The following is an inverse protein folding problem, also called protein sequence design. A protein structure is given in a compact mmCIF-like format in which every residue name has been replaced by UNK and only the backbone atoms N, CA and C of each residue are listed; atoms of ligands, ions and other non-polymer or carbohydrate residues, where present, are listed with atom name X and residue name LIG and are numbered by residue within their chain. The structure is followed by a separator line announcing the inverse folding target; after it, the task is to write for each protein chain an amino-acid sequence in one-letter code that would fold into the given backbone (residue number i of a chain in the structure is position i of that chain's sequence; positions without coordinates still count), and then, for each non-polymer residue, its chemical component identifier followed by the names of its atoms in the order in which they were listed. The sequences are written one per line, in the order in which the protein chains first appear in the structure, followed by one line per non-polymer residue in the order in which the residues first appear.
data_IF_276266197086
#
_entry.id   IF_276266197086
#
_cell.length_a   1.000
_cell.length_b   1.000
_cell.length_c   1.000
_cell.angle_alpha   90.00
_cell.angle_beta   90.00
_cell.angle_gamma   90.00
#
_symmetry.space_group_name_H-M   'P 1'
#
loop_
_entity.id
_entity.type
_entity.pdbx_description
1 polymer ?
#
# COMPACT_ATOMS: atom_id res chain seq x y z
N UNK A 1 -27.77 16.51 9.35
CA UNK A 1 -27.88 17.78 7.94
C UNK A 1 -27.81 17.21 6.83
N UNK A 2 -28.49 18.26 5.89
CA UNK A 2 -28.58 17.93 4.78
C UNK A 2 -27.34 18.27 3.97
N UNK A 3 -26.58 17.67 3.17
CA UNK A 3 -25.71 18.15 2.30
C UNK A 3 -25.62 18.86 1.16
N UNK A 4 -25.00 19.53 0.70
CA UNK A 4 -24.79 20.38 -0.41
C UNK A 4 -23.80 20.66 -1.18
N UNK A 5 -23.81 20.97 -2.50
CA UNK A 5 -22.95 21.45 -3.28
C UNK A 5 -22.11 22.79 -2.91
N UNK A 6 -20.72 22.92 -3.41
CA UNK A 6 -20.67 24.35 -3.19
C UNK A 6 -21.28 25.10 -3.79
N UNK A 7 -22.37 25.15 -5.39
CA UNK A 7 -23.72 26.13 -5.31
C UNK A 7 -24.76 26.12 -4.48
N UNK A 8 -24.78 25.03 -3.34
CA UNK A 8 -25.52 25.34 -2.57
C UNK A 8 -26.89 24.36 -3.14
N UNK A 9 -26.77 23.55 -3.78
CA UNK A 9 -27.37 22.64 -4.15
C UNK A 9 -27.79 21.38 -3.64
N UNK A 10 -28.77 20.54 -3.04
CA UNK A 10 -28.55 19.73 -2.19
C UNK A 10 -28.15 18.21 -2.85
N UNK A 11 -27.20 18.02 -2.34
CA UNK A 11 -26.37 16.39 -2.91
C UNK A 11 -27.36 15.20 -2.98
N UNK A 12 -28.03 14.16 -3.90
CA UNK A 12 -28.68 13.44 -4.00
C UNK A 12 -27.81 12.08 -4.33
N UNK A 13 -28.27 10.64 -3.29
CA UNK A 13 -27.63 9.66 -4.22
C UNK A 13 -27.74 9.33 -5.37
N UNK A 14 -26.57 8.93 -6.02
CA UNK A 14 -26.77 8.31 -7.46
C UNK A 14 -27.55 7.19 -7.98
N UNK A 15 -27.63 7.31 -8.92
CA UNK A 15 -28.24 6.28 -9.27
C UNK A 15 -27.88 5.00 -9.23
N UNK A 16 -28.61 3.71 -9.06
CA UNK A 16 -27.65 2.40 -9.37
C UNK A 16 -27.79 2.16 -7.70
N UNK A 17 -27.93 3.51 -6.60
CA UNK A 17 -27.94 3.03 -5.16
C UNK A 17 -29.06 2.79 -4.59
N UNK A 18 -29.36 1.64 -3.29
CA UNK A 18 -30.59 1.43 -2.48
C UNK A 18 -31.21 2.94 -2.55
N UNK A 19 -31.04 4.10 -2.10
CA UNK A 19 -31.69 5.47 -2.16
C UNK A 19 -31.64 6.46 -3.06
N UNK A 20 -30.89 6.34 -3.99
CA UNK A 20 -31.17 6.70 -5.61
C UNK A 20 -32.43 7.74 -5.46
N UNK A 21 -32.41 9.06 -5.74
CA UNK A 21 -32.69 10.14 -5.89
C UNK A 21 -33.11 10.78 -4.28
N UNK A 22 -32.82 10.18 -3.44
CA UNK A 22 -32.92 10.76 -2.06
C UNK A 22 -31.54 11.69 -1.83
N UNK A 23 -31.93 12.92 -1.31
CA UNK A 23 -31.00 13.87 -0.76
C UNK A 23 -30.49 13.03 0.66
N UNK A 24 -28.73 13.57 0.56
CA UNK A 24 -28.09 12.67 1.69
C UNK A 24 -28.06 13.79 2.86
N UNK A 25 -28.43 13.23 3.77
CA UNK A 25 -28.08 13.15 5.31
C UNK A 25 -27.10 12.77 6.09
N UNK A 26 -26.29 13.64 6.45
CA UNK A 26 -25.48 12.68 7.56
C UNK A 26 -26.22 13.35 9.14
N UNK A 27 -26.07 12.67 9.84
CA UNK A 27 -25.78 12.35 11.17
C UNK A 27 -25.14 13.07 12.25
N UNK A 28 -24.00 13.08 11.93
CA UNK A 28 -22.35 13.66 11.93
C UNK A 28 -21.78 14.09 10.77
N UNK A 29 -20.88 14.99 11.30
CA UNK A 29 -20.09 15.83 10.28
C UNK A 29 -19.03 16.09 11.43
N UNK A 30 -17.85 15.40 10.47
CA UNK A 30 -16.44 15.72 11.66
C UNK A 30 -15.83 17.03 10.57
N UNK A 31 -15.83 17.97 11.85
CA UNK A 31 -14.95 18.93 11.74
C UNK A 31 -13.75 19.08 12.20
N UNK A 32 -12.69 18.79 11.79
CA UNK A 32 -10.92 19.08 11.74
C UNK A 32 -10.87 20.12 12.44
N UNK A 33 -10.14 20.50 13.61
CA UNK A 33 -9.78 21.56 14.41
C UNK A 33 -8.70 21.09 14.98
N UNK A 34 -7.59 22.18 15.08
CA UNK A 34 -6.58 22.62 15.61
C UNK A 34 -6.52 23.37 16.09
N UNK A 35 -5.02 23.79 16.52
CA UNK A 35 -4.95 24.95 18.02
C UNK A 35 -4.56 26.54 17.05
N UNK A 36 -4.44 26.24 15.91
CA UNK A 36 -4.31 27.12 14.80
C UNK A 36 -5.32 27.95 13.98
N UNK A 37 -6.47 26.82 13.85
CA UNK A 37 -7.78 27.48 13.44
C UNK A 37 -8.58 28.57 14.37
N UNK A 38 -8.03 27.95 16.02
CA UNK A 38 -8.30 29.37 16.84
C UNK A 38 -7.26 30.44 17.26
N UNK A 39 -7.33 31.52 16.62
CA UNK A 39 -6.12 32.81 16.16
C UNK A 39 -6.78 33.61 17.67
N UNK A 40 -8.09 33.79 17.83
CA UNK A 40 -8.33 34.59 19.49
C UNK A 40 -7.58 33.80 20.59
N UNK A 41 -7.24 32.49 20.43
CA UNK A 41 -6.60 32.35 21.68
C UNK A 41 -4.66 32.21 21.20
N UNK A 42 -5.01 32.04 20.42
CA UNK A 42 -3.20 32.39 19.93
C UNK A 42 -2.90 33.83 20.47
N UNK A 43 -3.61 34.82 20.03
CA UNK A 43 -3.46 36.55 20.57
C UNK A 43 -3.46 35.98 22.01
N UNK A 44 -4.44 36.12 23.02
CA UNK A 44 -4.39 35.98 24.31
C UNK A 44 -3.86 35.32 24.85
N UNK A 45 -3.23 34.12 24.22
CA UNK A 45 -1.85 33.10 25.16
C UNK A 45 -1.16 33.50 24.19
N UNK A 46 -0.16 33.88 23.76
CA UNK A 46 1.30 33.90 23.06
C UNK A 46 1.95 32.46 23.11
N UNK A 47 1.92 32.11 24.53
CA UNK A 47 3.28 30.98 24.95
C UNK A 47 2.24 29.51 25.38
N UNK A 48 0.78 29.37 24.73
CA UNK A 48 0.15 28.24 24.65
C UNK A 48 0.94 27.64 23.90
N UNK A 49 1.48 27.87 22.59
CA UNK A 49 2.03 26.78 21.72
C UNK A 49 2.80 26.79 22.22
N UNK A 50 3.80 27.27 22.59
CA UNK A 50 4.93 26.50 23.42
C UNK A 50 4.69 26.02 24.44
N UNK A 51 4.05 26.11 25.19
CA UNK A 51 3.51 25.09 26.26
C UNK A 51 3.23 23.64 25.55
N UNK A 52 2.24 23.62 24.44
CA UNK A 52 1.77 22.36 23.93
C UNK A 52 3.34 21.52 22.94
N UNK A 53 4.22 22.51 22.67
CA UNK A 53 5.55 21.94 22.01
C UNK A 53 5.83 21.60 23.29
N UNK A 54 5.76 21.16 24.66
CA UNK A 54 6.68 20.85 25.93
C UNK A 54 6.24 19.82 26.21
N UNK A 55 5.39 19.24 25.44
CA UNK A 55 4.87 18.23 26.09
C UNK A 55 5.31 16.98 25.35
N UNK A 56 4.84 15.72 25.75
CA UNK A 56 5.01 14.24 24.89
C UNK A 56 4.88 14.33 23.78
N UNK A 57 5.65 13.95 23.03
CA UNK A 57 5.45 13.77 21.57
C UNK A 57 3.56 13.38 21.49
N UNK A 58 3.43 12.31 21.70
CA UNK A 58 2.18 11.56 21.67
C UNK A 58 0.92 13.19 22.09
N UNK A 59 1.11 13.27 23.45
CA UNK A 59 0.12 14.66 23.97
C UNK A 59 0.50 15.69 23.16
N UNK A 60 1.66 15.89 22.40
CA UNK A 60 1.98 17.30 21.82
C UNK A 60 1.25 17.11 20.12
N UNK A 61 1.07 15.65 19.31
CA UNK A 61 0.73 15.40 18.21
C UNK A 61 -0.88 15.52 18.66
N UNK A 62 -1.15 14.95 19.45
CA UNK A 62 -3.26 15.38 20.00
C UNK A 62 -3.21 16.65 20.11
N UNK A 63 -3.47 17.22 21.21
CA UNK A 63 -3.79 18.80 21.55
C UNK A 63 -2.94 20.21 20.54
N UNK A 64 -1.58 19.40 19.88
CA UNK A 64 -1.32 20.73 18.78
C UNK A 64 -1.80 20.21 17.22
N UNK A 65 -1.50 19.27 16.56
CA UNK A 65 -1.52 18.54 15.61
C UNK A 65 -3.24 18.20 15.24
N UNK A 66 -3.92 17.92 16.38
CA UNK A 66 -4.99 17.15 15.84
C UNK A 66 -5.07 15.76 15.83
N UNK A 67 -3.92 14.89 16.08
CA UNK A 67 -3.83 14.15 15.56
C UNK A 67 -4.12 12.81 16.87
N UNK A 68 -5.32 12.47 16.89
CA UNK A 68 -6.30 11.61 18.43
C UNK A 68 -5.52 10.46 17.68
N UNK A 69 -5.11 9.85 16.91
CA UNK A 69 -4.39 8.11 16.78
C UNK A 69 -3.33 8.02 17.72
N UNK A 70 -2.77 9.10 17.98
CA UNK A 70 -1.42 8.93 18.88
C UNK A 70 -1.86 8.83 20.04
N UNK A 71 -1.37 7.45 21.08
CA UNK A 71 -1.33 7.34 22.27
C UNK A 71 0.10 6.78 23.00
N UNK A 72 0.01 6.68 24.15
CA UNK A 72 0.99 6.03 24.69
C UNK A 72 1.16 4.20 24.76
N UNK A 73 2.92 3.77 24.00
CA UNK A 73 2.75 2.61 23.84
C UNK A 73 2.64 2.12 22.28
N UNK A 74 1.83 2.99 21.54
CA UNK A 74 1.59 2.71 19.92
C UNK A 74 2.59 1.90 19.70
N UNK A 75 3.07 1.15 18.66
CA UNK A 75 4.18 0.34 17.75
C UNK A 75 4.09 0.91 16.99
N UNK A 76 3.72 2.05 15.99
CA UNK A 76 4.06 2.39 14.92
C UNK A 76 3.01 3.66 14.72
N UNK A 77 4.48 4.59 15.57
CA UNK A 77 4.11 6.60 15.79
C UNK A 77 4.61 6.93 14.43
N UNK A 78 5.21 6.22 13.51
CA UNK A 78 5.79 6.72 12.50
C UNK A 78 4.12 7.35 11.20
N UNK A 79 3.14 6.31 11.45
CA UNK A 79 1.89 6.38 11.18
C UNK A 79 1.23 7.39 11.41
N UNK A 80 0.66 8.37 9.92
CA UNK A 80 0.36 9.51 9.99
C UNK A 80 -0.87 9.11 8.74
N UNK A 81 -2.59 9.33 9.04
CA UNK A 81 -3.16 9.53 7.95
C UNK A 81 -3.23 10.71 6.83
N UNK A 82 -2.52 12.05 7.40
CA UNK A 82 -2.35 12.99 6.07
C UNK A 82 -0.74 12.64 5.74
N UNK A 83 -0.16 11.15 5.95
CA UNK A 83 0.76 11.13 4.82
C UNK A 83 0.78 9.82 4.23
N UNK A 84 0.01 9.15 5.11
CA UNK A 84 -0.28 7.74 4.11
C UNK A 84 -1.03 7.83 3.83
N UNK A 85 -2.52 7.85 4.14
CA UNK A 85 -3.82 7.70 3.85
C UNK A 85 -3.58 8.91 1.87
N UNK A 86 -4.07 8.24 0.81
CA UNK A 86 -4.17 9.17 -0.26
C UNK A 86 -5.80 8.30 -1.12
N UNK A 87 -6.14 9.32 -2.14
CA UNK A 87 -7.18 9.22 -2.86
C UNK A 87 -6.86 8.48 -3.80
N UNK A 88 -8.09 7.36 -3.86
CA UNK A 88 -8.08 6.52 -5.01
C UNK A 88 -7.65 6.24 -6.38
N UNK A 89 -6.94 5.97 -7.22
CA UNK A 89 -6.50 6.47 -8.13
C UNK A 89 -6.49 5.31 -9.08
N UNK A 90 -6.77 5.39 -10.71
CA UNK A 90 -6.64 3.93 -11.68
C UNK A 90 -4.20 3.82 -11.61
N UNK A 91 -4.50 2.72 -10.50
CA UNK A 91 -3.35 1.86 -10.99
C UNK A 91 -2.88 1.68 -12.08
N UNK A 92 -1.28 2.45 -12.78
CA UNK A 92 -1.08 2.21 -14.04
C UNK A 92 -0.79 0.57 -14.43
N UNK A 93 -1.28 0.20 -15.44
CA UNK A 93 -0.93 -0.99 -16.31
C UNK A 93 0.34 -1.82 -16.15
N UNK A 94 1.34 -0.80 -16.16
CA UNK A 94 2.98 -1.88 -16.33
C UNK A 94 3.27 -1.55 -14.91
N UNK A 95 3.01 -1.48 -13.59
CA UNK A 95 3.06 -1.22 -12.26
C UNK A 95 2.77 -2.92 -12.05
N UNK A 96 3.91 -3.02 -11.23
CA UNK A 96 4.13 -4.41 -10.79
C UNK A 96 3.08 -4.86 -9.45
N UNK A 97 2.46 -5.53 -9.37
CA UNK A 97 0.72 -5.97 -8.48
C UNK A 97 1.38 -7.24 -7.97
N UNK A 98 1.27 -7.43 -7.06
CA UNK A 98 0.98 -8.28 -5.53
C UNK A 98 0.03 -8.61 -4.88
N UNK A 99 -0.51 -9.84 -4.04
CA UNK A 99 -1.15 -9.80 -3.17
C UNK A 99 -0.19 -10.18 -1.86
N UNK A 100 -0.54 -9.93 -0.70
CA UNK A 100 -0.02 -9.90 0.54
C UNK A 100 -1.70 -10.97 1.36
N UNK A 101 -1.46 -12.14 1.53
CA UNK A 101 -2.74 -12.89 2.32
C UNK A 101 -2.12 -13.37 4.09
N UNK A 102 -3.34 -12.99 4.71
CA UNK A 102 -3.17 -14.14 6.21
C UNK A 102 -4.64 -15.04 6.05
N UNK A 103 -4.42 -15.94 6.45
CA UNK A 103 -5.03 -17.27 6.62
C UNK A 103 -6.47 -17.11 7.68
N UNK A 104 -7.52 -16.95 7.71
CA UNK A 104 -7.76 -16.98 9.04
C UNK A 104 -9.67 -17.74 8.82
N UNK A 105 -10.25 -18.68 9.37
CA UNK A 105 -11.57 -18.75 9.55
C UNK A 105 -12.32 -17.88 10.61
N UNK A 106 -11.69 -18.66 11.87
CA UNK A 106 -12.45 -17.63 12.96
C UNK A 106 -12.13 -16.13 13.34
N UNK A 107 -10.68 -16.00 13.41
CA UNK A 107 -9.78 -14.98 13.22
C UNK A 107 -9.97 -14.55 11.83
N UNK A 108 -10.11 -12.97 10.87
CA UNK A 108 -10.64 -12.63 9.55
C UNK A 108 -9.59 -13.20 8.60
N UNK A 109 -9.94 -14.16 7.46
CA UNK A 109 -9.23 -13.83 6.19
C UNK A 109 -8.54 -12.63 5.73
N UNK A 110 -7.11 -12.47 5.49
CA UNK A 110 -7.47 -10.61 4.92
C UNK A 110 -6.25 -11.05 3.69
N UNK A 111 -6.66 -10.26 2.82
CA UNK A 111 -5.94 -9.86 1.15
C UNK A 111 -5.56 -8.99 1.11
N UNK A 112 -5.10 -8.19 0.84
CA UNK A 112 -4.19 -6.80 0.53
C UNK A 112 -3.61 -6.81 -0.95
N UNK A 113 -4.03 -5.86 -1.67
CA UNK A 113 -3.65 -6.12 -3.33
C UNK A 113 -2.69 -4.85 -3.14
N UNK A 114 -1.42 -4.71 -3.66
CA UNK A 114 -0.53 -3.97 -3.18
C UNK A 114 0.03 -3.66 -5.30
N UNK A 115 0.44 -2.49 -5.21
CA UNK A 115 0.90 -2.34 -6.13
C UNK A 115 2.37 -1.45 -6.33
N UNK A 116 3.58 -1.32 -7.29
CA UNK A 116 4.72 -1.09 -6.61
C UNK A 116 5.09 0.07 -7.80
N UNK A 117 5.43 1.39 -8.05
CA UNK A 117 5.21 2.11 -8.85
C UNK A 117 6.94 2.15 -9.38
N UNK A 118 7.42 3.23 -10.00
CA UNK A 118 8.66 3.46 -10.79
C UNK A 118 9.71 3.98 -9.78
N UNK A 119 9.21 4.47 -8.56
CA UNK A 119 10.04 5.16 -7.70
C UNK A 119 10.15 4.42 -6.40
N UNK A 120 9.92 3.32 -6.26
CA UNK A 120 9.31 2.10 -5.36
C UNK A 120 8.72 2.68 -4.16
N UNK A 121 7.33 3.35 -4.35
CA UNK A 121 6.02 3.43 -3.56
C UNK A 121 5.48 2.28 -3.60
N UNK A 122 5.20 1.75 -2.22
CA UNK A 122 3.89 0.79 -2.27
C UNK A 122 2.91 1.46 -1.95
N UNK A 123 1.54 1.02 -3.32
CA UNK A 123 0.45 1.41 -2.85
C UNK A 123 -0.71 0.10 -2.66
N UNK A 124 -1.06 0.59 -1.47
CA UNK A 124 -1.94 -0.83 -1.16
C UNK A 124 -3.80 -0.15 -1.52
N UNK A 125 -3.51 -0.44 -2.50
CA UNK A 125 -5.08 -0.04 -3.24
C UNK A 125 -6.34 -0.94 -3.32
N UNK A 126 -6.64 -1.91 -2.69
CA UNK A 126 -7.70 -3.02 -2.28
C UNK A 126 -7.31 -3.64 -1.58
N UNK A 127 -8.23 -3.93 -0.53
CA UNK A 127 -8.70 -4.88 0.57
C UNK A 127 -9.33 -5.63 0.70
N UNK A 128 -9.52 -6.85 1.50
CA UNK A 128 -10.80 -7.63 1.90
C UNK A 128 -9.80 -8.58 2.63
N UNK A 129 -10.99 -8.18 4.05
CA UNK A 129 -11.18 -8.90 5.10
C UNK A 129 -12.51 -9.26 5.83
N UNK A 130 -12.37 -10.54 5.99
CA UNK A 130 -13.64 -11.07 6.66
C UNK A 130 -13.39 -12.47 6.86
N UNK A 131 -13.90 -12.63 8.06
CA UNK A 131 -14.03 -14.35 8.85
C UNK A 131 -15.05 -14.80 8.61
N UNK A 132 -14.72 -16.64 8.84
CA UNK A 132 -16.00 -17.11 8.48
C UNK A 132 -16.67 -17.66 7.03
N UNK A 133 -15.12 -17.81 6.35
CA UNK A 133 -14.97 -18.22 5.02
C UNK A 133 -14.35 -19.18 4.69
N UNK A 134 -14.91 -20.04 4.14
CA UNK A 134 -14.10 -21.30 3.66
C UNK A 134 -12.87 -20.98 3.02
N UNK A 135 -12.02 -21.50 2.93
CA UNK A 135 -10.59 -21.56 1.74
C UNK A 135 -11.36 -21.67 0.09
N UNK A 136 -12.45 -22.56 -0.49
CA UNK A 136 -12.82 -22.01 -1.40
C UNK A 136 -13.46 -20.69 -1.84
N UNK A 137 -14.60 -20.55 -0.69
CA UNK A 137 -14.91 -19.33 -0.82
C UNK A 137 -14.07 -17.54 -0.73
N UNK A 138 -12.83 -18.00 -0.04
CA UNK A 138 -12.00 -16.83 0.09
C UNK A 138 -10.96 -16.67 -1.34
N UNK A 139 -11.21 -17.85 -2.07
CA UNK A 139 -10.32 -17.76 -3.22
C UNK A 139 -11.27 -17.73 -3.99
N UNK A 140 -12.54 -17.83 -4.43
CA UNK A 140 -13.77 -17.03 -4.99
C UNK A 140 -14.09 -15.18 -4.58
N UNK A 141 -13.89 -15.32 -3.49
CA UNK A 141 -13.76 -13.84 -3.46
C UNK A 141 -12.61 -12.90 -3.97
N UNK A 142 -11.26 -13.37 -3.62
CA UNK A 142 -10.63 -12.76 -4.37
C UNK A 142 -10.44 -12.88 -5.66
N UNK A 143 -10.72 -13.86 -6.33
CA UNK A 143 -11.02 -13.61 -7.79
C UNK A 143 -12.18 -12.57 -8.39
N UNK A 144 -13.18 -12.56 -7.99
CA UNK A 144 -14.20 -11.62 -7.66
C UNK A 144 -13.73 -10.44 -7.73
N UNK A 145 -12.46 -9.73 -6.71
CA UNK A 145 -12.16 -8.80 -6.37
C UNK A 145 -10.72 -8.42 -7.14
N UNK A 146 -10.54 -9.40 -7.96
CA UNK A 146 -9.14 -9.16 -9.49
C UNK A 146 -9.92 -9.26 -10.22
N UNK A 147 -9.86 -7.70 -11.03
CA UNK A 147 -10.06 -7.59 -12.77
C UNK A 147 -9.78 -9.11 -13.07
N UNK A 148 -10.22 -9.47 -14.41
CA UNK A 148 -9.36 -10.57 -15.39
C UNK A 148 -8.10 -9.97 -16.39
N UNK A 149 -7.95 -8.06 -16.61
CA UNK A 149 -7.20 -7.68 -17.29
C UNK A 149 -6.12 -6.87 -16.03
N UNK A 150 -6.05 -7.41 -14.73
CA UNK A 150 -5.48 -6.96 -13.62
C UNK A 150 -4.57 -8.22 -13.69
N UNK A 151 -3.18 -7.89 -14.25
CA UNK A 151 -1.70 -9.11 -14.02
C UNK A 151 -1.38 -8.72 -12.75
N UNK A 152 -1.42 -9.63 -11.50
CA UNK A 152 -0.73 -10.08 -10.44
C UNK A 152 0.34 -10.58 -10.59
N UNK A 153 1.93 -10.34 -10.41
CA UNK A 153 2.83 -10.84 -10.30
C UNK A 153 2.68 -11.98 -9.57
N UNK A 154 2.53 -12.04 -8.27
CA UNK A 154 3.04 -13.29 -7.10
C UNK A 154 1.84 -12.88 -6.24
N UNK A 155 1.72 -13.60 -5.23
CA UNK A 155 0.44 -13.71 -3.93
C UNK A 155 2.16 -14.28 -3.43
N UNK A 156 1.98 -13.60 -2.11
CA UNK A 156 2.65 -13.99 -0.71
C UNK A 156 1.44 -14.61 0.19
N UNK A 157 1.29 -15.84 0.61
CA UNK A 157 0.38 -16.18 2.08
C UNK A 157 1.45 -16.49 3.39
N UNK A 158 0.67 -15.84 4.53
CA UNK A 158 1.46 -16.81 5.66
C UNK A 158 1.16 -18.34 5.26
N UNK A 159 2.04 -18.80 6.19
CA UNK A 159 2.18 -20.51 6.15
C UNK A 159 1.03 -21.34 6.98
N UNK A 160 0.16 -20.31 7.29
CA UNK A 160 -1.35 -20.88 7.35
C UNK A 160 -1.74 -22.20 6.69
N UNK A 161 -1.66 -21.29 5.19
CA UNK A 161 -2.21 -21.93 4.04
C UNK A 161 -1.55 -23.19 3.41
N UNK A 162 -0.32 -23.58 4.35
CA UNK A 162 0.43 -24.78 4.21
C UNK A 162 0.07 -25.82 5.11
N UNK A 163 -0.97 -25.49 6.43
CA UNK A 163 -1.10 -26.36 7.34
C UNK A 163 -2.77 -27.26 6.64
N UNK A 164 -2.44 -28.84 6.55
CA UNK A 164 -3.49 -29.31 6.00
C UNK A 164 -4.84 -29.22 7.32
N UNK A 165 -6.21 -29.01 5.98
CA UNK A 165 -7.27 -29.21 6.67
C UNK A 165 -7.00 -30.29 7.29
N UNK A 166 -7.94 -30.65 8.30
CA UNK A 166 -8.02 -31.90 9.60
C UNK A 166 -9.48 -32.73 8.74
N UNK A 167 -10.15 -32.12 7.92
CA UNK A 167 -11.22 -33.19 7.13
C UNK A 167 -10.54 -33.34 5.41
N UNK A 168 -10.19 -32.57 4.25
CA UNK A 168 -10.30 -32.94 3.54
C UNK A 168 -8.67 -33.18 2.93
N UNK A 169 -7.90 -32.91 3.92
CA UNK A 169 -6.72 -33.56 4.18
C UNK A 169 -5.91 -32.40 3.12
N UNK A 170 -6.45 -31.71 2.15
CA UNK A 170 -5.63 -30.45 1.73
C UNK A 170 -5.29 -29.77 2.18
N UNK A 171 -4.88 -28.88 2.08
CA UNK A 171 -4.05 -27.17 2.18
C UNK A 171 -4.80 -26.09 1.71
N UNK A 172 -5.19 -25.51 2.30
CA UNK A 172 -5.72 -24.03 1.75
C UNK A 172 -4.98 -23.84 0.59
N UNK A 173 -3.64 -23.34 0.46
CA UNK A 173 -2.80 -23.11 -0.64
C UNK A 173 -3.02 -23.82 -1.40
N UNK A 174 -3.64 -25.17 -1.71
CA UNK A 174 -4.11 -26.16 -2.87
C UNK A 174 -4.92 -25.65 -3.38
N UNK A 175 -6.28 -25.09 -2.75
CA UNK A 175 -7.40 -24.96 -3.26
C UNK A 175 -7.17 -23.45 -3.93
N UNK A 176 -6.11 -22.41 -3.44
CA UNK A 176 -6.19 -21.50 -3.93
C UNK A 176 -5.35 -21.68 -5.22
N UNK A 177 -4.41 -22.54 -5.41
CA UNK A 177 -3.30 -23.02 -6.54
C UNK A 177 -4.73 -23.94 -7.84
N UNK A 178 -4.90 -24.54 -7.64
CA UNK A 178 -6.39 -25.20 -8.61
C UNK A 178 -7.58 -23.94 -8.54
N UNK A 179 -7.62 -22.90 -8.08
CA UNK A 179 -8.38 -21.53 -8.74
C UNK A 179 -7.52 -20.81 -9.31
N UNK A 180 -6.15 -20.98 -9.31
CA UNK A 180 -5.24 -20.03 -10.34
C UNK A 180 -4.68 -19.27 -9.45
N UNK A 181 -4.74 -19.04 -8.77
CA UNK A 181 -4.01 -18.37 -7.37
C UNK A 181 -3.00 -19.08 -6.72
N UNK A 182 -1.60 -19.07 -7.82
CA UNK A 182 -0.46 -20.03 -7.01
C UNK A 182 0.07 -18.44 -5.79
N UNK A 183 0.84 -18.96 -4.92
CA UNK A 183 0.87 -18.59 -4.01
C UNK A 183 2.59 -18.99 -3.19
N UNK A 184 3.30 -17.74 -2.93
CA UNK A 184 4.57 -18.12 -2.29
C UNK A 184 4.63 -18.14 -0.87
N UNK A 185 5.03 -18.97 -0.05
CA UNK A 185 5.57 -18.70 1.89
C UNK A 185 5.92 -17.51 2.04
N UNK A 186 5.22 -16.84 2.90
CA UNK A 186 5.64 -15.61 3.61
C UNK A 186 7.05 -16.36 4.72
N UNK A 187 7.86 -15.46 4.81
CA UNK A 187 8.31 -15.52 6.15
C UNK A 187 7.77 -14.79 7.74
N UNK A 188 8.14 -15.91 8.56
CA UNK A 188 7.38 -15.34 9.91
C UNK A 188 7.85 -14.77 10.21
N UNK A 189 8.95 -14.14 10.12
CA UNK A 189 10.24 -13.60 11.36
C UNK A 189 9.37 -11.96 11.46
N UNK A 190 8.71 -12.11 12.64
CA UNK A 190 7.98 -10.70 13.24
C UNK A 190 9.05 -9.27 13.47
N UNK A 191 10.02 -9.53 14.19
CA UNK A 191 10.52 -8.40 14.91
C UNK A 191 11.33 -8.12 13.49
N UNK A 192 12.48 -8.48 12.79
CA UNK A 192 12.46 -7.30 11.80
C UNK A 192 11.61 -7.32 10.41
N UNK A 193 10.49 -8.35 10.41
CA UNK A 193 9.41 -7.92 9.76
C UNK A 193 8.54 -6.12 10.18
N UNK A 194 8.60 -6.21 11.03
CA UNK A 194 8.01 -4.90 11.65
C UNK A 194 8.74 -3.63 11.60
N UNK A 195 10.10 -4.01 11.80
CA UNK A 195 11.33 -3.21 11.44
C UNK A 195 11.33 -2.57 10.32
N UNK A 196 11.10 -3.71 9.13
CA UNK A 196 10.62 -3.49 7.72
C UNK A 196 9.51 -2.99 7.20
N UNK A 197 8.49 -2.70 7.92
CA UNK A 197 7.43 -2.09 8.32
C UNK A 197 7.01 -0.21 8.61
N UNK A 198 8.23 -0.70 9.19
CA UNK A 198 8.92 1.14 9.79
C UNK A 198 9.43 1.82 8.71
N UNK A 199 10.19 0.90 7.93
CA UNK A 199 11.18 1.85 6.82
C UNK A 199 10.16 1.71 5.49
N UNK A 200 8.75 1.57 5.53
CA UNK A 200 8.17 1.85 4.68
C UNK A 200 7.26 2.79 5.24
N UNK A 201 7.17 2.79 6.45
CA UNK A 201 6.20 4.37 7.09
C UNK A 201 6.92 5.32 7.91
N UNK A 202 8.11 5.18 7.19
CA UNK A 202 9.39 6.61 7.93
C UNK A 202 8.78 7.63 6.88
N UNK A 203 8.81 9.00 7.53
CA UNK A 203 8.32 10.00 6.87
C UNK A 203 9.96 10.64 6.55
N UNK A 204 9.82 10.98 5.09
CA UNK A 204 11.14 12.03 4.43
C UNK A 204 10.39 12.97 4.09
N UNK A 205 11.56 13.90 3.73
CA UNK A 205 11.11 15.28 3.15
C UNK A 205 11.04 15.49 1.95
N UNK A 206 9.83 15.72 0.94
CA UNK A 206 10.26 15.42 -0.75
C UNK A 206 9.77 17.37 -1.22
N UNK A 207 10.72 17.33 -1.91
CA UNK A 207 10.41 18.92 -2.53
C UNK A 207 9.77 18.48 -4.12
N UNK A 208 8.74 19.38 -4.01
CA UNK A 208 7.58 19.16 -5.24
C UNK A 208 8.75 20.02 -6.53
N UNK A 209 8.90 19.23 -7.33
CA UNK A 209 9.63 19.99 -8.21
C UNK A 209 9.02 21.19 -9.17
N UNK A 210 8.07 21.12 -8.80
CA UNK A 210 7.17 22.11 -9.56
C UNK A 210 6.81 23.78 -8.34
N UNK A 211 6.41 23.10 -7.52
CA UNK A 211 6.44 24.44 -6.56
C UNK A 211 7.58 24.80 -5.81
N UNK A 212 8.11 23.81 -5.76
CA UNK A 212 9.99 24.07 -4.97
C UNK A 212 9.12 24.17 -3.27
N UNK A 213 8.00 23.97 -2.54
CA UNK A 213 7.39 23.48 -1.32
C UNK A 213 7.97 21.99 -1.17
N UNK A 214 9.02 21.75 0.37
CA UNK A 214 8.68 20.91 0.85
C UNK A 214 7.86 19.99 1.35
N UNK A 215 7.57 18.78 1.29
CA UNK A 215 6.31 18.10 2.06
C UNK A 215 6.80 16.69 2.96
N UNK A 216 6.13 15.83 3.49
CA UNK A 216 6.49 15.54 4.23
C UNK A 216 5.62 14.09 4.03
N UNK A 217 6.52 13.03 2.96
CA UNK A 217 6.47 11.82 1.99
C UNK A 217 6.43 10.54 2.68
N UNK A 218 6.13 9.49 2.42
CA UNK A 218 6.26 7.90 2.98
C UNK A 218 6.20 7.31 1.69
N UNK A 219 6.99 6.24 2.06
CA UNK A 219 7.27 4.99 0.64
C UNK A 219 6.17 4.13 0.52
N UNK A 220 4.82 3.65 1.61
CA UNK A 220 4.24 3.52 1.79
C UNK A 220 2.97 4.31 1.66
N UNK A 221 1.71 3.64 0.25
CA UNK A 221 0.38 4.89 0.40
C UNK A 221 -0.29 3.78 0.68
N UNK A 222 -1.58 4.24 0.81
CA UNK A 222 -3.26 3.48 1.58
C UNK A 222 -3.74 4.00 0.87
N UNK A 223 -5.07 3.44 0.13
CA UNK A 223 -6.10 3.99 -0.40
C UNK A 223 -7.14 4.59 0.53
N UNK A 224 -7.71 5.51 0.58
CA UNK A 224 -8.72 5.98 1.61
C UNK A 224 -9.87 4.81 2.21
N UNK A 225 -9.88 4.05 0.79
CA UNK A 225 -10.77 2.81 1.02
C UNK A 225 -10.85 1.39 1.82
N UNK A 226 -9.48 1.61 1.50
CA UNK A 226 -8.71 0.54 3.06
C UNK A 226 -8.50 0.54 4.27
N UNK A 227 -9.93 0.67 4.67
CA UNK A 227 -10.13 1.04 6.22
C UNK A 227 -9.62 0.14 7.09
N UNK A 228 -10.10 -1.10 7.27
CA UNK A 228 -9.50 -1.86 7.90
C UNK A 228 -7.85 -1.72 8.50
N UNK A 229 -6.71 -1.81 7.38
CA UNK A 229 -5.69 -1.27 7.39
C UNK A 229 -5.15 0.19 8.06
N UNK A 230 -5.88 0.41 7.66
CA UNK A 230 -6.00 2.09 8.02
C UNK A 230 -5.86 2.21 9.86
N UNK A 231 -7.51 1.81 10.06
CA UNK A 231 -7.13 1.43 11.47
C UNK A 231 -6.89 0.30 12.04
N UNK A 232 -6.23 -0.42 11.75
CA UNK A 232 -5.49 -1.25 12.36
C UNK A 232 -3.79 -1.18 12.70
N UNK A 233 -3.52 -0.10 11.75
CA UNK A 233 -2.37 0.26 11.93
C UNK A 233 -1.89 1.27 13.29
N UNK A 234 -2.69 2.17 13.37
CA UNK A 234 -2.37 2.83 14.32
C UNK A 234 -2.67 2.47 15.70
N UNK A 235 -3.69 1.70 15.61
CA UNK A 235 -3.95 0.71 17.08
C UNK A 235 -3.15 -0.72 17.70
N UNK A 236 -2.02 -0.71 17.31
CA UNK A 236 -0.87 -1.53 17.68
C UNK A 236 -0.07 -0.83 18.34
N UNK A 237 0.40 -2.22 18.97
CA UNK A 237 0.90 -1.72 20.54
C UNK A 237 2.11 -2.40 20.98
N UNK A 238 3.13 -1.84 21.66
CA UNK A 238 4.19 -2.65 21.78
C UNK A 238 4.25 -3.80 23.08
N UNK A 239 4.61 -5.09 23.20
CA UNK A 239 4.64 -6.15 23.35
C UNK A 239 5.44 -5.79 24.99
N UNK A 240 4.96 -6.05 26.32
CA UNK A 240 4.94 -5.79 27.80
C UNK A 240 6.26 -6.47 27.96
N UNK A 241 6.77 -7.69 27.27
CA UNK A 241 7.57 -8.72 27.61
C UNK A 241 8.50 -8.44 26.48
N UNK A 242 8.27 -8.19 25.36
CA UNK A 242 9.12 -8.16 23.98
C UNK A 242 9.34 -6.94 23.46
N UNK A 243 9.59 -5.97 23.85
CA UNK A 243 9.36 -4.43 23.36
C UNK A 243 9.73 -4.69 21.67
N UNK A 244 10.24 -5.10 21.20
CA UNK A 244 10.64 -5.10 19.99
C UNK A 244 9.50 -5.80 18.98
N UNK A 245 8.40 -6.38 19.22
CA UNK A 245 7.49 -6.99 18.36
C UNK A 245 5.94 -6.18 19.33
N UNK A 246 5.01 -6.32 18.31
CA UNK A 246 3.78 -5.67 18.64
C UNK A 246 2.90 -6.82 19.38
N UNK A 247 2.31 -6.22 20.44
CA UNK A 247 1.64 -7.33 21.08
C UNK A 247 0.04 -8.03 20.94
N UNK A 248 -0.41 -8.49 20.95
CA UNK A 248 -1.46 -9.74 20.22
C UNK A 248 -2.87 -8.64 20.30
N UNK A 249 -3.42 -8.72 19.01
CA UNK A 249 -4.45 -7.47 19.10
C UNK A 249 -5.78 -8.18 17.69
N UNK A 250 -6.69 -7.84 18.22
CA UNK A 250 -8.02 -8.74 17.17
C UNK A 250 -7.42 -7.78 16.10
N UNK A 251 -6.98 -7.03 15.42
CA UNK A 251 -6.64 -6.09 14.26
C UNK A 251 -5.33 -6.05 13.81
N UNK A 252 -4.53 -7.11 14.36
CA UNK A 252 -3.23 -7.70 14.30
C UNK A 252 -3.05 -8.21 12.59
N UNK A 253 -3.69 -8.86 12.11
CA UNK A 253 -4.33 -9.88 10.49
C UNK A 253 -4.02 -9.28 9.68
N UNK A 254 -4.65 -7.47 9.57
CA UNK A 254 -4.25 -6.51 8.60
C UNK A 254 -2.23 -6.26 8.49
N UNK A 255 -2.50 -5.53 9.64
CA UNK A 255 -0.55 -5.01 9.70
C UNK A 255 0.12 -6.27 9.40
N UNK A 256 -0.35 -7.86 10.07
CA UNK A 256 0.60 -8.92 9.54
C UNK A 256 0.66 -9.38 7.63
N UNK A 257 -0.45 -9.52 7.94
CA UNK A 257 -0.48 -9.47 6.08
C UNK A 257 0.71 -8.42 5.38
N UNK A 258 0.04 -7.15 6.06
CA UNK A 258 1.03 -6.49 4.98
C UNK A 258 2.75 -6.62 5.33
N UNK A 259 2.94 -7.04 6.39
CA UNK A 259 4.53 -7.72 6.93
C UNK A 259 4.80 -8.91 6.44
N UNK A 260 4.09 -9.21 5.61
CA UNK A 260 4.07 -10.53 4.61
C UNK A 260 4.41 -9.87 3.55
N UNK A 261 4.03 -9.20 2.93
CA UNK A 261 4.17 -8.61 1.55
C UNK A 261 5.56 -7.98 1.10
N UNK A 262 5.64 -6.86 2.83
CA UNK A 262 7.17 -6.10 2.66
C UNK A 262 7.93 -7.02 2.72
N UNK A 263 7.56 -8.30 3.13
CA UNK A 263 9.12 -9.14 3.41
C UNK A 263 9.24 -10.12 2.23
N UNK A 264 8.38 -10.11 1.21
CA UNK A 264 8.63 -10.68 -0.26
C UNK A 264 9.72 -9.83 -0.69
N UNK A 265 10.14 -8.56 -0.36
CA UNK A 265 11.16 -7.72 -1.12
C UNK A 265 10.54 -7.29 -2.38
N UNK A 266 9.51 -6.74 -3.00
CA UNK A 266 8.52 -6.37 -3.51
C UNK A 266 9.88 -4.94 -4.01
N UNK A 267 9.77 -5.01 -5.31
CA UNK A 267 11.04 -4.35 -6.54
C UNK A 267 10.60 -3.57 -6.79
N UNK A 268 11.25 -2.08 -7.43
CA UNK A 268 10.39 -1.11 -8.20
C UNK A 268 9.96 -1.77 -9.34
N UNK A 269 9.27 -1.15 -10.44
CA UNK A 269 8.67 -1.34 -11.72
C UNK A 269 9.82 -0.88 -12.52
N UNK A 270 10.38 -1.60 -13.49
CA UNK A 270 11.34 -1.45 -14.30
C UNK A 270 10.64 -0.46 -15.61
N UNK A 271 10.98 0.67 -16.29
CA UNK A 271 10.43 1.59 -16.75
C UNK A 271 9.92 0.34 -18.75
N UNK A 272 9.02 0.47 -19.12
CA UNK A 272 8.73 -0.37 -20.18
C UNK A 272 9.90 -0.26 -21.15
N UNK A 273 10.22 -0.99 -22.03
CA UNK A 273 11.21 -1.07 -22.70
C UNK A 273 10.74 0.09 -23.79
N UNK A 274 11.32 0.83 -24.63
CA UNK A 274 10.88 2.00 -25.41
C UNK A 274 10.42 1.19 -27.03
N UNK A 275 9.13 1.05 -27.53
CA UNK A 275 8.71 0.68 -28.39
C UNK A 275 9.73 1.11 -29.49
N UNK A 276 10.52 -0.06 -30.24
CA UNK A 276 11.47 0.58 -31.22
C UNK A 276 10.99 1.52 -31.87
N UNK A 277 11.60 2.40 -32.21
CA UNK A 277 10.51 3.75 -33.74
C UNK A 277 10.80 3.06 -34.49
N UNK A 278 9.63 1.98 -35.30
CA UNK A 278 9.58 1.24 -36.52
C UNK A 278 8.93 2.21 -37.55
N UNK A 279 9.03 3.39 -37.79
CA UNK A 279 8.94 4.52 -38.51
C UNK A 279 9.85 4.27 -39.84
N UNK A 280 9.72 4.28 -40.83
CA UNK A 280 10.53 4.37 -41.86
C UNK A 280 11.60 5.32 -41.82
N UNK A 281 11.53 6.32 -40.96
CA UNK A 281 12.73 7.48 -40.63
C UNK A 281 13.29 6.78 -40.02
N UNK A 282 13.37 5.83 -38.69
CA UNK A 282 13.83 5.25 -37.55
C UNK A 282 14.72 4.21 -38.01
N UNK A 283 14.03 3.87 -39.77
CA UNK A 283 14.63 2.66 -39.85
C UNK A 283 15.87 2.98 -41.26
N UNK A 284 15.57 4.15 -42.03
CA UNK A 284 16.58 4.58 -42.22
C UNK A 284 17.51 5.01 -41.73
N UNK A 285 17.44 5.35 -40.47
CA UNK A 285 18.38 5.91 -39.61
C UNK A 285 19.17 5.09 -38.67
N UNK A 286 18.48 3.59 -38.60
CA UNK A 286 19.35 2.55 -38.28
C UNK A 286 19.91 1.80 -39.36
N UNK A 287 19.62 2.04 -40.92
CA UNK A 287 20.24 1.39 -41.90
C UNK A 287 21.65 2.39 -42.37
N UNK A 288 21.32 3.92 -42.11
CA UNK A 288 22.96 4.56 -42.43
C UNK A 288 23.96 3.93 -41.24
N UNK A 289 23.76 4.31 -39.56
CA UNK A 289 24.32 4.04 -38.68
C UNK A 289 24.88 2.27 -39.03
N UNK A 290 24.27 1.67 -39.71
CA UNK A 290 24.66 0.50 -39.99
C UNK A 290 25.74 0.06 -40.97
N UNK A 291 25.78 1.08 -41.88
CA UNK A 291 26.75 1.23 -42.89
C UNK A 291 27.80 1.94 -42.65
N UNK A 292 27.66 2.88 -41.06
CA UNK A 292 28.70 3.57 -41.10
C UNK A 292 29.81 2.48 -39.99
N UNK A 293 29.40 1.31 -39.80
CA UNK A 293 30.52 0.82 -39.08
C UNK A 293 31.54 -0.34 -39.71
N UNK A 294 32.92 0.06 -39.51
CA UNK A 294 33.86 -0.46 -40.28
C UNK A 294 33.44 -2.16 -39.87
N UNK A 295 33.19 -2.81 -41.01
CA UNK A 295 33.15 -4.31 -41.37
C UNK A 295 34.48 -4.40 -40.24
N UNK A 296 34.57 -5.61 -39.18
CA UNK A 296 35.67 -6.31 -38.45
C UNK A 296 35.91 -6.74 -39.54
N UNK A 297 36.74 -6.83 -40.13
CA UNK A 297 37.70 -7.65 -41.67
C UNK A 297 38.17 -8.94 -40.52
N UNK A 298 37.82 -10.42 -41.43
CA UNK A 298 38.26 -11.25 -41.20
C UNK A 298 39.66 -11.55 -41.26
N UNK A 299 40.35 -11.59 -40.23
CA UNK A 299 41.87 -11.99 -39.88
C UNK A 299 41.88 -13.48 -40.91
N UNK A 300 42.68 -13.56 -41.83
CA UNK A 300 42.61 -14.56 -42.45
C UNK A 300 43.65 -15.29 -41.30
N UNK A 301 43.71 -16.60 -41.20
CA UNK A 301 44.53 -17.64 -41.26
C UNK A 301 45.08 -18.09 -41.93
N UNK A 302 46.75 -17.62 -42.39
CA UNK A 302 47.00 -18.31 -43.02
C UNK A 302 47.90 -19.09 -42.33
N UNK A 303 47.29 -20.58 -42.88
CA UNK A 303 48.21 -21.94 -42.74
C UNK A 303 49.59 -21.86 -43.07
N UNK A 304 50.58 -21.81 -41.75
CA UNK A 304 52.06 -22.33 -42.27
C UNK A 304 52.37 -23.55 -41.82
N UNK A 305 51.56 -24.70 -42.71
CA UNK A 305 52.75 -26.03 -42.86
C UNK A 305 53.87 -25.78 -44.01
N UNK A 306 54.77 -25.97 -43.33
CA UNK A 306 55.91 -26.56 -43.77
C UNK A 306 57.34 -26.53 -42.84
N UNK A 307 58.40 -27.26 -42.59
CA UNK A 307 58.52 -28.27 -43.18
C UNK A 307 59.25 -29.63 -41.51
#
# INVERSE_FOLDING_TARGET
MQEYDDNGNPLHWPEGTPNAGQPIKRKRIFIPANVFDNKALIENDPGYVARLMALSDAERKQLLEGDWDTFAGQYFSEFSRAIHVVEPFTIPSDWKRFRMMDEGYNDPFVCLWGAIDREGNLYIYRELIQSKLLSSEQADKVIAMSPQDEHIDYTVGDTSFWNKGKTSGEAPFEVFAQKGIPMIQATKERVNGWKRVREWLHPFDETDPVSGETYKAARLKIFNNCRGLIEALPSMVVDDTYPEDVAEHPLDHAPDALRYGVMSRPSPTKPLPKVPDISPEARVRRNIAKQGKPKKGYSSRLMGKCK
#
